data_IF_890072853235
#
_entry.id   IF_890072853235
#
_cell.length_a   1.000
_cell.length_b   1.000
_cell.length_c   1.000
_cell.angle_alpha   90.00
_cell.angle_beta   90.00
_cell.angle_gamma   90.00
#
_symmetry.space_group_name_H-M   'P 1'
#
loop_
_entity.id
_entity.type
_entity.pdbx_description
1 polymer ?
#
# COMPACT_ATOMS: atom_id res chain seq x y z
N UNK A 1 -15.93 -7.96 20.12
CA UNK A 1 -15.01 -7.62 18.49
C UNK A 1 -15.76 -8.78 18.52
N UNK A 2 -15.41 -10.35 19.14
CA UNK A 2 -15.83 -11.78 18.48
C UNK A 2 -17.13 -12.00 18.28
N UNK A 3 -18.20 -11.54 19.20
CA UNK A 3 -19.30 -11.49 19.06
C UNK A 3 -20.15 -10.67 18.01
N UNK A 4 -19.28 -10.00 17.29
CA UNK A 4 -20.02 -8.85 16.25
C UNK A 4 -19.47 -9.95 14.68
N UNK A 5 -18.11 -10.31 15.19
CA UNK A 5 -17.64 -11.26 13.87
C UNK A 5 -18.65 -12.18 13.47
N UNK A 6 -19.01 -13.00 14.30
CA UNK A 6 -19.87 -14.25 14.42
C UNK A 6 -21.71 -13.56 13.75
N UNK A 7 -21.69 -12.54 14.54
CA UNK A 7 -23.11 -11.90 14.42
C UNK A 7 -23.05 -11.34 12.72
N UNK A 8 -22.13 -10.94 12.27
CA UNK A 8 -21.97 -10.38 10.78
C UNK A 8 -21.88 -11.77 9.72
N UNK A 9 -21.16 -12.81 10.34
CA UNK A 9 -20.88 -14.19 10.03
C UNK A 9 -22.50 -14.68 9.72
N UNK A 10 -23.60 -14.90 10.79
CA UNK A 10 -24.22 -15.61 10.76
C UNK A 10 -25.81 -14.81 10.14
N UNK A 11 -25.44 -13.63 10.16
CA UNK A 11 -26.80 -12.62 9.54
C UNK A 11 -26.53 -11.98 8.22
N UNK A 12 -25.35 -11.99 7.85
CA UNK A 12 -24.90 -11.49 6.58
C UNK A 12 -24.09 -12.64 5.59
N UNK A 13 -23.96 -13.83 6.04
CA UNK A 13 -23.24 -14.59 5.50
C UNK A 13 -21.30 -14.25 5.30
N UNK A 14 -21.10 -13.05 5.34
CA UNK A 14 -19.67 -12.48 5.36
C UNK A 14 -18.46 -13.05 6.74
N UNK A 15 -17.65 -13.62 5.89
CA UNK A 15 -16.57 -14.16 6.81
C UNK A 15 -15.65 -13.25 6.45
N UNK A 16 -15.08 -12.74 8.06
CA UNK A 16 -13.93 -12.35 8.22
C UNK A 16 -12.58 -12.65 8.47
N UNK A 17 -12.01 -12.70 7.25
CA UNK A 17 -10.25 -13.46 7.67
C UNK A 17 -9.25 -13.02 8.59
N UNK A 18 -9.96 -11.44 8.40
CA UNK A 18 -8.81 -10.73 9.55
C UNK A 18 -9.46 -9.96 10.95
N UNK A 19 -9.14 -9.01 11.34
CA UNK A 19 -9.78 -8.34 12.61
C UNK A 19 -8.42 -7.76 13.35
N UNK A 20 -8.26 -6.24 12.95
CA UNK A 20 -7.62 -5.32 13.91
C UNK A 20 -8.73 -4.55 15.20
N UNK A 21 -8.06 -4.76 16.40
CA UNK A 21 -8.56 -4.26 17.32
C UNK A 21 -8.62 -2.64 17.25
N UNK A 22 -7.10 -2.26 17.31
CA UNK A 22 -7.01 -1.50 17.49
C UNK A 22 -5.91 0.06 15.76
N UNK A 23 -6.73 0.95 15.82
CA UNK A 23 -6.41 1.91 14.81
C UNK A 23 -5.44 2.89 16.07
N UNK A 24 -4.20 3.25 15.71
CA UNK A 24 -3.13 4.49 15.71
C UNK A 24 -3.31 4.33 17.28
N UNK A 25 -3.10 3.33 17.89
CA UNK A 25 -3.01 2.96 19.44
C UNK A 25 -1.43 3.86 19.74
N UNK A 26 -0.51 4.33 18.74
CA UNK A 26 0.65 5.39 19.01
C UNK A 26 0.11 6.63 18.76
N UNK A 27 -0.68 7.07 18.57
CA UNK A 27 -1.26 8.39 18.30
C UNK A 27 -1.80 9.61 19.33
N UNK A 28 -1.25 10.93 19.55
CA UNK A 28 -1.48 11.42 20.32
C UNK A 28 -3.54 12.54 20.51
N UNK A 29 -4.15 10.88 20.41
CA UNK A 29 -5.58 11.13 20.30
C UNK A 29 -5.92 11.79 21.89
N UNK A 30 -6.78 12.92 21.87
CA UNK A 30 -6.98 13.67 22.59
C UNK A 30 -8.42 13.29 22.57
N UNK A 31 -9.52 12.42 23.33
CA UNK A 31 -11.12 12.00 23.19
C UNK A 31 -11.28 13.23 23.78
N UNK A 32 -11.60 13.94 23.95
CA UNK A 32 -12.12 15.36 23.91
C UNK A 32 -12.99 15.91 22.89
N UNK A 33 -13.91 15.29 22.50
CA UNK A 33 -14.59 15.26 21.25
C UNK A 33 -14.05 14.87 20.14
N UNK A 34 -14.85 14.58 18.96
CA UNK A 34 -14.60 13.81 18.04
C UNK A 34 -13.68 14.58 16.65
N UNK A 35 -12.03 14.56 17.27
CA UNK A 35 -11.78 15.38 16.47
C UNK A 35 -10.93 14.04 15.24
N UNK A 36 -10.73 13.46 15.62
CA UNK A 36 -9.64 12.38 15.16
C UNK A 36 -10.40 10.88 15.71
N UNK A 37 -9.75 10.27 14.47
CA UNK A 37 -10.34 8.60 14.76
C UNK A 37 -8.10 7.96 15.22
N UNK A 38 -8.85 7.44 16.52
CA UNK A 38 -7.74 6.56 16.52
C UNK A 38 -7.95 5.73 18.19
N UNK A 39 -7.60 4.75 18.69
CA UNK A 39 -7.54 4.28 19.87
C UNK A 39 -6.05 4.05 20.64
N UNK A 40 -5.98 5.28 21.63
CA UNK A 40 -4.60 5.26 22.38
C UNK A 40 -4.69 4.06 23.43
N UNK A 41 -3.44 3.66 22.76
CA UNK A 41 -3.20 2.18 24.53
C UNK A 41 -1.31 2.08 23.86
N UNK A 42 -0.93 1.72 25.18
CA UNK A 42 0.00 1.35 25.19
C UNK A 42 0.33 -0.07 24.92
N UNK A 43 1.87 -0.24 24.08
CA UNK A 43 2.38 -2.14 23.82
C UNK A 43 1.39 -2.86 25.11
N UNK A 44 1.78 -2.26 25.91
CA UNK A 44 0.73 -3.57 26.93
C UNK A 44 -0.57 -3.45 26.93
N UNK A 45 -1.20 -2.58 26.77
CA UNK A 45 -2.63 -2.39 26.60
C UNK A 45 -3.02 -3.37 25.46
N UNK A 46 -2.59 -3.06 24.97
CA UNK A 46 -2.62 -3.40 22.89
C UNK A 46 -2.10 -5.32 23.53
N UNK A 47 -1.08 -5.58 23.48
CA UNK A 47 -1.01 -7.14 23.75
C UNK A 47 -1.81 -7.76 24.69
N UNK A 48 -2.33 -7.18 26.23
CA UNK A 48 -3.14 -7.95 26.61
C UNK A 48 -4.33 -8.20 26.23
N UNK A 49 -5.10 -6.56 24.99
CA UNK A 49 -5.91 -7.02 24.46
C UNK A 49 -6.29 -8.02 23.26
N UNK A 50 -5.31 -8.09 22.81
CA UNK A 50 -4.96 -9.02 21.24
C UNK A 50 -5.18 -10.48 22.40
N UNK A 51 -4.42 -10.78 23.61
CA UNK A 51 -4.77 -12.09 23.91
C UNK A 51 -6.17 -12.32 24.64
N UNK A 52 -6.36 -11.72 24.80
CA UNK A 52 -8.24 -11.57 25.70
C UNK A 52 -8.81 -12.08 24.16
N UNK A 53 -8.44 -11.70 23.28
CA UNK A 53 -9.64 -11.55 22.43
C UNK A 53 -9.17 -12.78 21.12
N UNK A 54 -7.80 -13.51 21.17
CA UNK A 54 -7.16 -14.93 20.70
C UNK A 54 -8.07 -15.98 21.84
N UNK A 55 -8.00 -15.75 23.03
CA UNK A 55 -8.48 -16.62 23.86
C UNK A 55 -9.90 -16.58 23.26
N UNK A 56 -11.02 -15.41 23.09
CA UNK A 56 -11.95 -15.80 22.81
C UNK A 56 -12.63 -16.28 21.52
N UNK A 57 -11.47 -15.85 20.70
CA UNK A 57 -11.90 -16.89 19.39
C UNK A 57 -11.39 -18.07 19.44
N UNK A 58 -10.59 -18.50 20.06
CA UNK A 58 -10.08 -19.87 20.28
C UNK A 58 -11.32 -20.89 21.22
N UNK A 59 -11.43 -20.22 22.27
CA UNK A 59 -12.92 -20.39 22.74
C UNK A 59 -14.32 -20.65 21.87
N UNK A 60 -14.12 -20.15 21.39
CA UNK A 60 -15.52 -20.14 19.87
C UNK A 60 -15.39 -20.64 18.36
N UNK A 61 -13.72 -21.30 18.47
CA UNK A 61 -13.79 -21.86 17.48
C UNK A 61 -13.50 -21.11 16.40
N UNK A 62 -13.13 -19.91 16.44
CA UNK A 62 -12.90 -18.78 15.16
C UNK A 62 -11.52 -19.03 14.33
N UNK A 63 -11.67 -18.75 13.10
CA UNK A 63 -10.59 -18.81 12.07
C UNK A 63 -9.93 -17.34 11.97
N UNK A 64 -10.62 -16.41 11.70
CA UNK A 64 -10.27 -15.11 11.81
C UNK A 64 -8.94 -14.70 12.81
N UNK A 65 -7.87 -14.09 12.09
CA UNK A 65 -6.96 -13.57 12.56
C UNK A 65 -7.04 -12.31 13.32
N UNK A 66 -6.26 -12.41 14.08
CA UNK A 66 -6.10 -10.58 14.83
C UNK A 66 -4.76 -10.05 14.53
N UNK A 67 -5.27 -9.21 13.84
CA UNK A 67 -3.77 -8.33 13.58
C UNK A 67 -3.74 -7.61 14.72
N UNK A 68 -2.53 -7.14 15.09
CA UNK A 68 -1.83 -6.47 16.44
C UNK A 68 -2.58 -5.30 16.75
N UNK A 69 -2.23 -4.64 15.77
CA UNK A 69 -2.56 -2.67 15.56
C UNK A 69 -2.25 -2.23 14.34
N UNK A 70 -2.60 -1.20 14.20
CA UNK A 70 -2.59 -0.57 12.92
C UNK A 70 -1.87 1.04 13.39
N UNK A 71 -0.35 1.13 13.20
CA UNK A 71 0.07 1.73 13.54
C UNK A 71 0.12 3.52 13.03
N UNK A 72 -0.02 4.71 13.46
CA UNK A 72 0.16 5.94 12.54
C UNK A 72 0.88 6.47 11.98
N UNK A 73 2.47 5.56 12.09
CA UNK A 73 3.75 6.14 11.47
C UNK A 73 4.31 5.11 11.31
N UNK A 74 4.98 4.64 10.48
CA UNK A 74 6.64 3.93 10.68
C UNK A 74 7.80 4.16 11.21
N UNK A 75 7.02 5.07 12.24
CA UNK A 75 8.61 5.98 12.75
C UNK A 75 7.91 4.60 14.26
N UNK A 76 6.73 4.93 14.65
CA UNK A 76 6.40 4.39 16.04
C UNK A 76 6.85 2.64 15.42
N UNK A 77 6.86 2.39 14.86
CA UNK A 77 6.99 1.27 14.24
C UNK A 77 8.89 0.88 15.30
N UNK A 78 9.68 1.40 14.67
CA UNK A 78 10.83 1.49 15.13
C UNK A 78 11.36 1.98 15.94
N UNK A 79 10.97 3.07 16.71
CA UNK A 79 11.22 3.79 17.46
C UNK A 79 10.16 4.85 18.34
N UNK A 80 10.49 5.47 19.44
CA UNK A 80 9.90 6.16 20.25
C UNK A 80 9.94 7.78 18.90
N UNK A 81 8.50 7.52 18.58
CA UNK A 81 8.32 9.22 17.92
C UNK A 81 7.39 9.48 18.02
N UNK A 82 6.88 10.90 18.76
CA UNK A 82 5.92 12.27 18.76
C UNK A 82 5.10 11.23 19.84
N UNK A 83 5.33 10.09 20.85
CA UNK A 83 5.02 9.39 21.44
C UNK A 83 5.85 8.61 22.97
N UNK A 84 5.54 7.83 23.50
CA UNK A 84 5.96 7.98 24.69
C UNK A 84 6.73 5.99 24.28
N UNK A 85 7.80 6.38 25.14
CA UNK A 85 8.06 4.69 24.50
C UNK A 85 7.68 3.45 25.01
N UNK A 86 6.07 3.34 25.73
CA UNK A 86 5.66 2.54 25.65
C UNK A 86 4.65 2.35 24.73
N UNK A 87 4.78 3.09 23.51
CA UNK A 87 4.00 3.26 22.51
C UNK A 87 4.68 3.30 20.99
N UNK A 88 6.23 3.34 21.33
CA UNK A 88 6.62 3.20 20.36
C UNK A 88 8.05 1.84 19.79
N UNK A 89 8.58 1.62 19.35
CA UNK A 89 9.31 0.13 19.17
C UNK A 89 8.02 -1.14 19.06
N UNK A 90 6.80 -1.21 17.98
CA UNK A 90 6.17 -1.58 17.95
C UNK A 90 6.33 -3.22 17.70
N UNK A 91 7.41 -3.29 16.69
CA UNK A 91 7.94 -4.18 16.03
C UNK A 91 9.02 -5.15 17.16
N UNK A 92 9.89 -4.51 17.80
CA UNK A 92 10.21 -4.95 18.86
C UNK A 92 9.40 -5.66 20.06
N UNK A 93 8.56 -4.32 20.69
CA UNK A 93 7.41 -4.59 21.79
C UNK A 93 6.84 -6.14 21.35
N UNK A 94 6.69 -6.74 20.23
CA UNK A 94 5.02 -7.50 19.69
C UNK A 94 6.00 -8.55 19.21
N UNK A 95 6.86 -8.73 18.81
CA UNK A 95 7.22 -9.92 18.02
C UNK A 95 9.20 -10.50 18.24
N UNK A 96 9.69 -9.54 19.33
CA UNK A 96 10.86 -9.65 20.01
C UNK A 96 10.69 -10.63 21.32
N UNK A 97 11.49 -12.41 21.45
CA UNK A 97 10.81 -12.92 22.32
C UNK A 97 10.96 -12.15 23.43
N UNK A 98 12.37 -11.54 23.67
CA UNK A 98 12.98 -10.90 25.12
C UNK A 98 11.60 -9.75 25.36
N UNK A 99 10.86 -9.29 25.05
CA UNK A 99 9.84 -8.72 24.69
C UNK A 99 8.77 -9.20 25.77
N UNK A 100 8.70 -9.95 26.84
CA UNK A 100 7.90 -11.39 27.86
C UNK A 100 6.50 -10.37 27.70
N UNK A 101 6.89 -9.01 28.35
CA UNK A 101 5.29 -8.71 28.84
C UNK A 101 4.33 -8.12 27.48
N UNK A 102 4.69 -7.96 26.35
CA UNK A 102 4.24 -7.26 25.02
C UNK A 102 4.51 -8.70 23.64
N UNK A 103 5.16 -9.86 24.16
CA UNK A 103 5.33 -11.00 23.00
C UNK A 103 3.96 -11.39 22.91
N UNK A 104 3.91 -11.48 21.36
CA UNK A 104 2.76 -11.80 20.60
C UNK A 104 3.35 -13.15 19.86
N UNK A 105 4.25 -13.11 19.70
CA UNK A 105 4.64 -14.06 18.23
C UNK A 105 4.07 -15.70 18.25
N UNK A 106 3.48 -15.85 19.08
CA UNK A 106 3.21 -17.43 19.54
C UNK A 106 1.75 -17.20 19.93
N UNK A 107 0.86 -16.37 20.15
CA UNK A 107 -0.24 -16.14 20.49
C UNK A 107 -0.91 -16.76 19.31
N UNK A 108 -2.66 -17.65 19.76
CA UNK A 108 -2.97 -17.92 19.12
C UNK A 108 -3.93 -17.29 17.89
N UNK A 109 -4.14 -17.56 16.99
CA UNK A 109 -5.01 -16.56 15.65
C UNK A 109 -3.64 -14.90 15.70
N UNK A 110 -3.07 -14.92 16.26
CA UNK A 110 -2.19 -14.18 15.62
C UNK A 110 -0.94 -14.06 14.80
N UNK A 111 -0.85 -13.50 13.45
CA UNK A 111 -0.28 -13.85 12.09
C UNK A 111 0.96 -12.80 12.65
N UNK A 112 2.33 -13.14 12.19
CA UNK A 112 3.55 -12.64 12.26
C UNK A 112 3.67 -11.73 11.59
N UNK A 113 2.57 -10.53 11.50
CA UNK A 113 2.60 -9.66 10.70
C UNK A 113 2.24 -8.02 11.14
N UNK A 114 2.35 -6.79 10.53
CA UNK A 114 2.37 -5.83 11.34
C UNK A 114 1.68 -5.20 10.13
N UNK A 115 0.89 -4.32 10.67
CA UNK A 115 -0.14 -3.09 9.84
C UNK A 115 1.01 -1.59 10.27
N UNK A 116 0.90 -0.67 9.23
CA UNK A 116 1.08 0.37 9.77
C UNK A 116 0.32 1.31 8.39
N UNK A 117 0.16 3.07 8.92
CA UNK A 117 -0.15 4.21 8.30
C UNK A 117 1.60 4.81 7.34
N UNK A 118 1.34 5.16 6.08
CA UNK A 118 2.64 5.92 5.78
C UNK A 118 2.51 7.24 6.31
N UNK A 119 1.45 7.61 6.65
CA UNK A 119 1.79 9.39 6.94
C UNK A 119 3.03 10.02 7.26
N UNK A 120 3.33 10.87 6.68
CA UNK A 120 4.48 11.95 6.69
C UNK A 120 6.01 11.51 6.69
N UNK A 121 5.59 9.79 6.05
CA UNK A 121 6.67 9.57 5.75
C UNK A 121 6.98 9.45 4.48
N UNK A 122 6.31 10.18 3.78
CA UNK A 122 6.80 10.39 2.38
C UNK A 122 7.73 11.40 1.62
N UNK A 123 7.67 12.42 2.69
CA UNK A 123 8.62 13.64 2.04
C UNK A 123 9.56 13.93 3.48
N UNK A 124 10.95 14.74 2.73
CA UNK A 124 11.49 14.43 1.62
C UNK A 124 11.78 13.49 1.01
N UNK A 125 11.92 13.14 -0.41
CA UNK A 125 12.34 12.19 -1.57
C UNK A 125 13.60 11.22 -0.98
N UNK A 126 14.42 11.85 -0.16
CA UNK A 126 15.67 11.24 0.67
C UNK A 126 15.23 10.15 1.65
N UNK A 127 13.86 10.92 2.26
CA UNK A 127 13.33 9.57 3.42
C UNK A 127 12.68 9.12 2.96
N UNK A 128 11.96 8.81 1.91
CA UNK A 128 11.17 8.23 1.69
C UNK A 128 11.47 6.90 1.33
N UNK A 129 12.52 6.55 0.63
CA UNK A 129 13.26 5.20 0.64
C UNK A 129 14.17 4.76 1.59
N UNK A 130 14.63 5.59 2.40
CA UNK A 130 15.65 5.24 3.43
C UNK A 130 14.51 4.81 5.13
N UNK A 131 13.57 5.41 5.00
CA UNK A 131 12.51 4.62 5.91
C UNK A 131 11.92 3.33 5.62
N UNK A 132 11.58 3.38 4.59
CA UNK A 132 10.93 1.84 3.96
C UNK A 132 12.08 0.78 4.11
N UNK A 133 13.28 0.97 3.80
CA UNK A 133 14.38 0.35 4.24
C UNK A 133 15.24 -0.02 5.88
N UNK A 134 14.83 0.67 6.41
CA UNK A 134 14.86 0.52 7.95
C UNK A 134 13.50 -0.39 8.32
N UNK A 135 12.33 0.12 7.95
CA UNK A 135 11.18 -0.75 8.23
C UNK A 135 11.17 -2.14 8.03
N UNK A 136 11.92 -2.51 6.36
CA UNK A 136 12.45 -3.53 6.04
C UNK A 136 12.99 -4.33 6.94
N UNK A 137 14.18 -3.97 7.05
CA UNK A 137 15.24 -4.69 8.43
C UNK A 137 14.91 -4.59 9.38
N UNK A 138 14.23 -4.07 9.86
CA UNK A 138 13.16 -4.55 11.66
C UNK A 138 12.51 -5.61 11.41
N UNK A 139 11.45 -5.23 10.66
CA UNK A 139 10.85 -6.55 9.80
C UNK A 139 11.25 -8.13 10.20
N UNK A 140 12.65 -7.96 9.23
CA UNK A 140 13.04 -9.01 8.49
C UNK A 140 13.54 -9.90 9.87
N UNK A 141 14.15 -9.05 10.54
CA UNK A 141 14.89 -9.37 12.03
C UNK A 141 13.95 -10.32 12.79
N UNK A 142 12.61 -10.40 12.75
CA UNK A 142 11.76 -10.63 13.50
C UNK A 142 10.48 -11.83 12.49
N UNK A 143 11.42 -11.85 12.10
CA UNK A 143 10.51 -12.71 10.51
C UNK A 143 8.86 -12.29 10.35
N UNK A 144 8.80 -10.92 10.53
CA UNK A 144 7.66 -10.11 10.22
C UNK A 144 7.03 -9.97 9.41
N UNK A 145 5.59 -9.88 8.71
CA UNK A 145 5.00 -9.35 7.39
C UNK A 145 4.89 -8.00 7.55
N UNK A 146 4.43 -7.49 6.62
CA UNK A 146 4.01 -6.06 6.40
C UNK A 146 2.79 -5.60 5.47
N UNK A 147 2.09 -5.03 5.99
CA UNK A 147 0.84 -4.46 5.07
C UNK A 147 0.32 -2.68 5.26
N UNK A 148 0.81 -1.81 4.47
CA UNK A 148 0.55 -0.67 4.24
C UNK A 148 -1.48 -0.68 4.58
N UNK A 149 -1.59 -0.25 5.83
CA UNK A 149 -2.86 -0.28 5.85
C UNK A 149 -4.01 0.86 5.86
N UNK A 150 -3.17 1.96 5.58
CA UNK A 150 -4.05 3.29 5.07
C UNK A 150 -2.78 4.34 4.91
N UNK A 151 -3.39 5.19 3.93
CA UNK A 151 -2.58 6.51 3.65
C UNK A 151 -3.47 7.63 3.03
N UNK A 152 -3.27 8.60 3.25
CA UNK A 152 -4.00 9.50 2.22
C UNK A 152 -2.86 11.19 2.31
N UNK A 153 -3.93 12.22 1.79
CA UNK A 153 -2.45 13.07 1.57
C UNK A 153 -2.70 14.05 2.53
N UNK A 154 -2.00 13.93 3.63
CA UNK A 154 -2.08 14.86 4.53
C UNK A 154 -0.91 16.17 4.74
N UNK A 155 -1.61 17.24 5.18
CA UNK A 155 -0.62 18.29 5.75
C UNK A 155 0.16 19.35 4.69
N UNK A 156 0.87 20.49 4.36
CA UNK A 156 1.50 20.61 3.59
C UNK A 156 2.86 19.99 3.01
N UNK A 157 3.01 19.72 2.03
CA UNK A 157 3.99 18.52 0.90
C UNK A 157 4.28 19.65 -0.20
N UNK A 158 5.59 20.41 -0.49
CA UNK A 158 6.18 21.09 -1.06
C UNK A 158 5.74 20.52 -3.01
N UNK A 159 5.62 19.53 -3.18
CA UNK A 159 5.49 19.07 -4.35
C UNK A 159 3.97 19.13 -4.72
N UNK A 160 2.83 18.33 -3.69
CA UNK A 160 1.62 18.25 -4.05
C UNK A 160 0.73 19.10 -3.38
N UNK A 161 1.24 20.23 -2.54
CA UNK A 161 0.19 20.72 -1.70
C UNK A 161 -0.77 19.67 -0.21
N UNK A 162 -1.67 20.80 0.27
CA UNK A 162 -2.32 19.75 1.58
C UNK A 162 -3.62 19.03 0.73
N UNK A 163 -3.85 17.83 1.03
CA UNK A 163 -5.26 17.18 0.81
C UNK A 163 -6.41 18.04 0.16
N UNK A 164 -6.65 19.28 0.35
CA UNK A 164 -7.79 19.81 -0.36
C UNK A 164 -7.84 19.79 -1.70
N UNK A 165 -9.08 19.70 -1.82
CA UNK A 165 -9.26 20.13 -3.81
C UNK A 165 -9.00 18.81 -3.95
N UNK A 166 -10.28 18.53 -5.31
CA UNK A 166 -10.41 17.19 -5.74
C UNK A 166 -9.22 17.29 -7.00
N UNK A 167 -8.70 16.52 -7.30
CA UNK A 167 -7.44 16.95 -8.31
C UNK A 167 -7.69 15.16 -9.16
N UNK A 168 -8.49 15.69 -10.50
CA UNK A 168 -8.01 14.92 -11.31
C UNK A 168 -7.28 14.85 -12.29
N UNK A 169 -6.11 15.36 -12.30
CA UNK A 169 -4.97 15.63 -12.73
C UNK A 169 -3.96 13.95 -12.21
N UNK A 170 -2.54 14.08 -13.35
CA UNK A 170 -1.77 12.72 -12.97
C UNK A 170 -0.93 13.41 -11.96
N UNK A 171 -0.99 14.49 -11.48
CA UNK A 171 -0.26 14.96 -10.30
C UNK A 171 -0.27 14.52 -9.27
N UNK A 172 -1.20 14.52 -8.36
CA UNK A 172 -1.38 12.92 -7.40
C UNK A 172 -1.38 11.93 -7.65
N UNK A 173 -2.21 11.45 -8.66
CA UNK A 173 -1.72 10.19 -9.50
C UNK A 173 -0.44 9.44 -9.44
N UNK A 174 0.51 10.55 -9.66
CA UNK A 174 1.87 9.89 -9.78
C UNK A 174 2.79 10.05 -7.88
N UNK A 175 1.94 10.92 -7.54
CA UNK A 175 2.54 11.03 -6.20
C UNK A 175 2.38 10.01 -5.58
N UNK A 176 1.12 9.12 -5.41
CA UNK A 176 0.67 8.25 -4.51
C UNK A 176 1.15 6.80 -5.27
N UNK A 177 1.30 6.40 -6.26
CA UNK A 177 2.12 5.80 -7.43
C UNK A 177 3.75 5.60 -7.12
N UNK A 178 3.86 6.22 -6.85
CA UNK A 178 5.51 6.58 -6.10
C UNK A 178 5.52 5.85 -4.76
N UNK A 179 4.65 6.19 -4.02
CA UNK A 179 4.32 5.81 -2.23
C UNK A 179 3.90 4.04 -2.79
N UNK A 180 3.50 3.42 -3.00
CA UNK A 180 3.06 2.35 -3.68
C UNK A 180 4.34 1.48 -4.10
N UNK A 181 4.76 1.74 -5.21
CA UNK A 181 6.14 1.68 -5.50
C UNK A 181 7.23 1.12 -4.19
N UNK A 182 7.24 2.47 -3.19
CA UNK A 182 8.39 2.68 -2.38
C UNK A 182 7.51 1.58 -1.58
N UNK A 183 6.54 1.87 -0.69
CA UNK A 183 6.28 0.39 -0.03
C UNK A 183 6.10 -0.95 -0.41
N UNK A 184 5.96 -1.45 -1.76
CA UNK A 184 6.05 -2.48 -2.31
C UNK A 184 7.65 -2.87 -2.65
N UNK A 185 8.17 -2.13 -3.14
CA UNK A 185 9.20 -2.77 -3.19
C UNK A 185 10.45 -2.48 -2.08
N UNK A 186 10.46 -1.60 -0.87
CA UNK A 186 11.83 -1.63 -0.16
C UNK A 186 10.91 -1.57 1.02
N UNK A 187 9.66 -1.68 1.73
CA UNK A 187 9.04 -1.95 2.98
C UNK A 187 8.52 -3.31 2.75
N UNK A 188 8.50 -3.92 1.47
CA UNK A 188 8.43 -4.87 1.10
C UNK A 188 6.80 -5.34 1.74
N UNK A 189 5.41 -4.61 1.78
CA UNK A 189 4.31 -4.16 2.06
C UNK A 189 3.81 -5.48 0.93
N UNK A 190 2.86 -6.42 1.43
CA UNK A 190 1.80 -7.62 1.16
C UNK A 190 0.44 -6.80 1.08
N UNK A 191 -0.10 -5.80 1.07
CA UNK A 191 -1.07 -5.37 1.12
C UNK A 191 -0.96 -3.69 1.09
N UNK A 192 -1.37 -3.14 0.13
CA UNK A 192 -1.54 -1.65 0.46
C UNK A 192 -2.96 -1.12 0.08
N UNK A 193 -3.33 -0.29 0.94
CA UNK A 193 -5.01 0.74 1.35
C UNK A 193 -4.44 1.95 1.47
N UNK A 194 -6.03 2.58 0.69
CA UNK A 194 -5.74 4.09 0.52
C UNK A 194 -7.36 4.28 1.45
N UNK A 195 -6.94 5.79 2.08
CA UNK A 195 -8.06 6.11 2.46
C UNK A 195 -7.89 7.91 1.98
N UNK A 196 -9.49 7.75 1.27
CA UNK A 196 -10.22 7.00 0.88
C UNK A 196 -10.87 6.92 -0.43
N UNK A 197 -11.82 5.96 -0.58
CA UNK A 197 -12.68 5.26 -1.89
C UNK A 197 -13.06 6.84 -2.37
N UNK A 198 -14.39 7.38 -1.44
CA UNK A 198 -15.27 8.59 -1.91
C UNK A 198 -14.88 9.21 -1.09
N UNK A 199 -14.32 10.75 -1.63
CA UNK A 199 -13.96 12.17 -1.22
C UNK A 199 -14.98 13.05 -1.80
N UNK A 200 -15.39 14.32 -0.78
CA UNK A 200 -15.66 15.47 -1.17
C UNK A 200 -14.07 16.31 -2.02
N UNK A 201 -14.08 17.39 -1.03
CA UNK A 201 -13.74 18.48 -1.52
C UNK A 201 -12.10 18.06 -1.41
N UNK A 202 -11.57 16.77 -1.15
CA UNK A 202 -10.03 16.01 -1.07
C UNK A 202 -9.64 15.22 -2.09
N UNK A 203 -8.20 15.45 -2.41
CA UNK A 203 -7.46 15.18 -3.47
C UNK A 203 -7.23 13.35 -3.11
N UNK A 204 -7.90 12.99 -1.88
CA UNK A 204 -7.58 11.86 -1.20
C UNK A 204 -9.14 10.93 -2.33
N UNK A 205 -10.10 11.48 -2.55
CA UNK A 205 -11.11 10.92 -3.03
C UNK A 205 -10.94 9.91 -4.43
N UNK A 206 -11.00 8.55 -4.48
CA UNK A 206 -10.66 8.05 -5.49
C UNK A 206 -11.61 8.52 -6.46
N UNK A 207 -13.09 8.47 -6.24
CA UNK A 207 -14.12 8.77 -7.20
C UNK A 207 -14.72 10.00 -5.81
N UNK A 208 -15.43 11.44 -6.86
CA UNK A 208 -16.26 12.36 -5.99
C UNK A 208 -17.70 12.17 -6.23
N UNK A 209 -18.27 12.28 -5.42
CA UNK A 209 -19.87 12.07 -5.41
C UNK A 209 -20.04 14.03 -5.88
N UNK A 210 -21.46 14.11 -6.17
CA UNK A 210 -22.30 14.87 -6.32
C UNK A 210 -23.65 15.08 -6.06
N UNK A 211 -23.47 15.13 -5.00
CA UNK A 211 -25.18 14.72 -4.91
C UNK A 211 -26.30 16.30 -4.92
N UNK A 212 -27.43 15.94 -4.73
CA UNK A 212 -28.65 16.67 -4.88
C UNK A 212 -28.87 17.33 -3.17
N UNK A 213 -29.50 17.91 -2.69
CA UNK A 213 -29.98 18.58 -1.46
C UNK A 213 -30.64 17.50 -0.85
N UNK A 214 -31.52 16.38 -1.91
CA UNK A 214 -32.29 15.22 -0.86
C UNK A 214 -31.25 14.26 -0.81
N UNK A 215 -30.19 14.32 -0.99
CA UNK A 215 -28.97 13.47 -0.67
C UNK A 215 -29.54 11.61 -1.38
N UNK A 216 -30.43 12.02 -2.70
CA UNK A 216 -30.71 11.13 -3.39
C UNK A 216 -30.43 10.46 -4.68
N UNK A 217 -30.18 11.37 -5.47
CA UNK A 217 -29.74 11.56 -6.47
C UNK A 217 -28.33 12.26 -6.80
N UNK A 218 -27.55 12.09 -8.04
CA UNK A 218 -26.53 12.93 -8.23
C UNK A 218 -25.60 12.17 -9.50
N UNK A 219 -23.86 12.76 -9.60
CA UNK A 219 -23.14 12.53 -10.19
C UNK A 219 -21.93 11.84 -9.47
N UNK A 220 -21.28 11.12 -10.34
CA UNK A 220 -19.65 10.95 -9.79
C UNK A 220 -19.05 11.16 -10.58
N UNK A 221 -17.31 11.19 -10.35
CA UNK A 221 -16.37 11.74 -11.09
C UNK A 221 -15.20 10.73 -11.31
N UNK A 222 -14.86 10.71 -11.47
CA UNK A 222 -13.58 9.63 -11.14
C UNK A 222 -12.39 10.20 -11.25
N UNK A 223 -11.11 10.16 -10.68
CA UNK A 223 -9.45 10.72 -10.47
C UNK A 223 -8.32 9.99 -11.03
N UNK A 224 -7.69 10.62 -11.93
CA UNK A 224 -6.12 9.69 -12.48
C UNK A 224 -5.75 9.23 -10.86
N UNK A 225 -5.93 9.82 -9.81
CA UNK A 225 -5.82 8.80 -8.60
C UNK A 225 -6.46 6.90 -8.59
N UNK A 226 -7.64 6.84 -8.75
CA UNK A 226 -8.58 5.88 -8.64
C UNK A 226 -7.78 4.78 -10.37
N UNK A 227 -7.35 5.33 -11.44
CA UNK A 227 -6.57 4.55 -11.89
C UNK A 227 -5.06 4.08 -11.84
N UNK A 228 -4.63 5.21 -10.80
CA UNK A 228 -3.16 4.57 -10.76
C UNK A 228 -3.32 3.30 -9.90
N UNK A 229 -3.99 3.77 -8.73
CA UNK A 229 -4.12 2.50 -8.15
C UNK A 229 -4.63 0.73 -8.66
N UNK A 230 -5.66 1.08 -10.07
CA UNK A 230 -5.93 0.19 -10.75
C UNK A 230 -4.82 -0.45 -11.60
N UNK A 231 -3.70 0.32 -11.88
CA UNK A 231 -2.59 -0.04 -12.60
C UNK A 231 -1.90 -1.15 -11.88
N UNK A 232 -2.04 -1.43 -10.49
CA UNK A 232 -1.58 -2.58 -9.51
C UNK A 232 -2.67 -3.39 -8.89
N UNK A 233 -4.14 -3.13 -8.33
CA UNK A 233 -5.26 -3.46 -8.35
C UNK A 233 -5.91 -4.86 -9.51
N UNK A 234 -6.11 -4.07 -10.47
CA UNK A 234 -6.56 -4.78 -11.36
C UNK A 234 -5.51 -5.84 -12.19
N UNK A 235 -4.24 -5.80 -11.95
CA UNK A 235 -3.61 -6.94 -12.84
C UNK A 235 -2.19 -7.31 -11.45
N UNK A 236 -2.38 -7.35 -10.45
CA UNK A 236 -1.57 -7.67 -9.23
C UNK A 236 -2.44 -8.75 -8.44
N UNK A 237 -2.91 -9.91 -8.67
CA UNK A 237 -4.20 -10.65 -7.83
C UNK A 237 -3.67 -11.20 -6.71
N UNK A 238 -4.43 -11.50 -5.65
CA UNK A 238 -3.92 -12.24 -4.19
C UNK A 238 -3.06 -13.23 -4.96
N UNK A 239 -1.97 -14.03 -3.88
CA UNK A 239 -1.08 -14.38 -4.19
C UNK A 239 0.02 -14.33 -5.22
N UNK A 240 -0.30 -13.09 -6.09
CA UNK A 240 1.28 -12.41 -6.42
C UNK A 240 2.27 -12.48 -5.61
N UNK A 241 3.14 -12.68 -6.61
CA UNK A 241 4.98 -12.91 -6.02
C UNK A 241 5.33 -11.55 -6.69
N UNK A 242 5.76 -10.93 -5.96
CA UNK A 242 7.35 -9.80 -6.42
C UNK A 242 8.20 -10.58 -6.97
N UNK A 243 8.43 -9.98 -8.06
CA UNK A 243 10.29 -10.12 -8.54
C UNK A 243 11.04 -8.92 -8.77
N UNK A 244 12.15 -9.37 -8.35
CA UNK A 244 13.30 -8.70 -8.18
C UNK A 244 13.59 -8.19 -9.95
N UNK A 245 14.18 -6.53 -10.11
CA UNK A 245 13.78 -6.10 -11.30
C UNK A 245 15.49 -5.55 -11.34
N UNK A 246 16.33 -6.02 -12.89
CA UNK A 246 17.77 -5.46 -12.72
C UNK A 246 17.38 -4.35 -13.99
N UNK A 247 17.67 -3.58 -14.27
CA UNK A 247 17.31 -2.26 -15.34
C UNK A 247 18.93 -2.39 -16.14
N UNK A 248 19.13 -1.98 -17.27
CA UNK A 248 20.10 -2.64 -17.72
C UNK A 248 19.83 -0.55 -18.89
N UNK A 249 21.31 0.17 -19.07
CA UNK A 249 21.59 0.92 -20.25
C UNK A 249 21.10 0.49 -21.51
N UNK A 250 21.81 1.27 -22.77
CA UNK A 250 22.07 0.60 -23.71
C UNK A 250 23.09 -0.31 -24.19
N UNK A 251 23.57 0.04 -23.47
CA UNK A 251 25.23 -1.00 -23.30
C UNK A 251 25.08 -2.28 -22.77
N UNK A 252 24.27 -2.16 -22.47
CA UNK A 252 23.88 -3.66 -21.98
C UNK A 252 24.62 -3.29 -20.30
N UNK A 253 25.00 -2.45 -19.59
CA UNK A 253 25.67 -1.70 -18.67
C UNK A 253 24.66 -2.31 -17.52
N UNK A 254 24.46 -2.79 -16.17
CA UNK A 254 23.75 -2.40 -14.77
C UNK A 254 23.41 -1.46 -14.64
N UNK A 255 22.41 -1.09 -13.93
CA UNK A 255 22.09 0.32 -13.42
C UNK A 255 21.69 -0.07 -12.26
N UNK A 256 22.73 0.38 -11.12
CA UNK A 256 22.53 0.20 -9.83
C UNK A 256 21.20 0.41 -9.07
N UNK A 257 20.25 0.16 -8.34
CA UNK A 257 19.50 0.80 -8.07
C UNK A 257 17.74 1.48 -9.77
N UNK A 258 18.48 0.69 -10.95
CA UNK A 258 17.74 1.11 -11.76
C UNK A 258 15.93 0.91 -11.90
N UNK A 259 15.67 0.39 -11.06
CA UNK A 259 14.44 0.04 -11.13
C UNK A 259 13.44 0.74 -10.09
N UNK A 260 14.68 1.95 -9.67
CA UNK A 260 13.88 3.22 -9.29
C UNK A 260 14.47 4.66 -9.24
N UNK A 261 14.19 5.10 -9.82
CA UNK A 261 14.33 7.16 -10.11
C UNK A 261 13.29 7.77 -9.84
N UNK A 262 13.16 8.20 -8.38
CA UNK A 262 12.33 9.14 -7.65
C UNK A 262 11.57 10.13 -8.51
N UNK A 263 12.24 10.42 -9.17
CA UNK A 263 12.11 11.43 -10.54
C UNK A 263 11.78 11.80 -12.00
N UNK A 264 12.34 9.87 -12.54
CA UNK A 264 12.08 9.10 -13.44
C UNK A 264 11.63 8.26 -13.63
N UNK A 265 12.42 6.81 -14.14
CA UNK A 265 11.35 6.03 -14.24
C UNK A 265 11.54 4.76 -13.03
N UNK A 266 10.25 4.27 -12.72
CA UNK A 266 10.20 3.41 -11.41
C UNK A 266 9.63 2.29 -12.69
N UNK A 267 10.32 0.65 -11.77
CA UNK A 267 9.40 -0.37 -12.59
C UNK A 267 9.55 -1.58 -11.52
N UNK A 268 7.87 -1.93 -11.42
CA UNK A 268 7.77 -3.28 -10.44
C UNK A 268 7.40 -4.07 -11.26
N UNK A 269 8.04 -5.34 -11.02
CA UNK A 269 7.47 -7.02 -11.58
C UNK A 269 6.80 -7.56 -10.22
N UNK A 270 5.72 -8.53 -10.73
CA UNK A 270 4.96 -9.71 -10.15
C UNK A 270 4.38 -10.76 -11.39
N UNK A 271 4.56 -11.57 -10.86
CA UNK A 271 3.91 -13.12 -11.30
C UNK A 271 2.83 -13.48 -10.29
N UNK A 272 1.64 -13.62 -10.87
CA UNK A 272 0.31 -13.71 -10.60
C UNK A 272 0.49 -15.48 -10.27
N UNK A 273 -0.67 -15.62 -9.60
CA UNK A 273 -0.96 -17.16 -9.36
C UNK A 273 -1.43 -17.92 -10.00
N UNK A 274 -1.80 -17.39 -11.50
CA UNK A 274 -2.19 -18.15 -13.01
C UNK A 274 -1.32 -18.12 -13.56
N UNK A 275 0.06 -17.85 -13.23
CA UNK A 275 1.21 -17.81 -13.87
C UNK A 275 1.48 -16.71 -15.00
N UNK A 276 0.43 -15.47 -15.18
CA UNK A 276 0.10 -14.55 -15.94
C UNK A 276 1.47 -13.66 -14.93
N UNK A 277 2.04 -12.93 -15.98
CA UNK A 277 3.08 -11.69 -15.43
C UNK A 277 2.30 -10.32 -15.55
N UNK A 278 2.62 -9.41 -14.43
CA UNK A 278 2.64 -7.99 -14.44
C UNK A 278 3.84 -7.25 -14.54
N UNK A 279 4.08 -6.13 -15.07
CA UNK A 279 4.94 -4.76 -15.01
C UNK A 279 4.52 -3.73 -15.32
N UNK A 280 4.64 -3.05 -13.76
CA UNK A 280 4.39 -1.39 -13.33
C UNK A 280 5.33 -0.58 -13.88
N UNK A 281 5.29 0.37 -14.29
CA UNK A 281 6.13 1.19 -14.90
C UNK A 281 5.67 2.32 -14.98
N UNK A 282 6.29 3.33 -13.94
CA UNK A 282 5.61 4.41 -13.92
C UNK A 282 6.71 5.85 -14.24
N UNK A 283 6.25 6.64 -14.46
CA UNK A 283 6.84 7.65 -15.57
C UNK A 283 6.95 8.80 -14.93
N UNK A 284 7.82 8.98 -13.74
CA UNK A 284 7.39 10.46 -13.05
C UNK A 284 8.14 12.02 -14.31
N UNK A 285 9.05 11.65 -15.01
CA UNK A 285 9.39 12.91 -15.79
C UNK A 285 8.55 13.44 -16.56
N UNK A 286 9.29 14.73 -17.10
CA UNK A 286 8.56 15.08 -17.96
C UNK A 286 8.93 15.06 -19.31
N UNK A 287 9.93 14.39 -19.47
CA UNK A 287 10.15 13.62 -21.03
C UNK A 287 9.91 12.02 -21.05
N UNK A 288 9.53 11.68 -22.22
CA UNK A 288 8.97 10.26 -22.44
C UNK A 288 10.50 9.46 -21.92
N UNK A 289 9.84 7.95 -21.98
CA UNK A 289 11.06 7.10 -21.69
C UNK A 289 10.82 5.89 -22.71
N UNK A 290 11.81 4.98 -22.60
CA UNK A 290 11.73 4.08 -23.53
C UNK A 290 12.17 2.64 -22.38
N UNK A 291 11.48 2.16 -22.69
CA UNK A 291 11.47 0.39 -21.94
C UNK A 291 11.66 -0.60 -22.45
N UNK A 292 12.35 -1.62 -22.50
CA UNK A 292 11.82 -3.26 -23.30
C UNK A 292 12.45 -4.16 -22.09
N UNK A 293 10.81 -5.29 -22.24
CA UNK A 293 11.61 -6.41 -21.67
C UNK A 293 11.95 -7.67 -22.80
N UNK A 294 12.97 -8.04 -22.34
CA UNK A 294 13.82 -8.98 -23.30
C UNK A 294 13.64 -10.99 -23.58
N UNK A 295 13.25 -10.91 -21.48
CA UNK A 295 12.59 -12.58 -21.98
C UNK A 295 12.33 -12.73 -20.16
N UNK A 296 11.18 -13.56 -20.25
CA UNK A 296 11.31 -13.96 -18.84
C UNK A 296 11.07 -15.53 -18.87
N UNK A 297 12.14 -16.07 -17.63
CA UNK A 297 12.44 -17.29 -17.68
C UNK A 297 12.99 -18.06 -19.03
N UNK A 298 13.88 -17.12 -19.97
CA UNK A 298 14.63 -17.80 -21.30
C UNK A 298 13.56 -17.32 -22.48
N UNK A 299 12.35 -17.10 -22.36
CA UNK A 299 11.25 -17.41 -22.79
C UNK A 299 10.60 -15.95 -23.63
N UNK A 300 10.28 -16.38 -24.97
CA UNK A 300 9.63 -14.62 -25.37
C UNK A 300 8.50 -14.81 -25.25
N UNK A 301 7.77 -13.53 -24.59
CA UNK A 301 6.40 -13.19 -24.34
C UNK A 301 5.40 -12.26 -25.51
N UNK A 302 4.24 -11.96 -25.03
CA UNK A 302 3.69 -11.14 -25.73
C UNK A 302 2.74 -9.96 -24.47
N UNK A 303 3.29 -9.28 -24.55
CA UNK A 303 2.45 -8.62 -23.99
C UNK A 303 0.81 -7.00 -24.04
N UNK A 304 0.42 -7.61 -23.26
CA UNK A 304 -0.78 -6.31 -23.52
C UNK A 304 -0.21 -4.94 -22.32
N UNK A 305 -0.24 -4.11 -23.50
CA UNK A 305 0.18 -2.56 -22.77
C UNK A 305 -1.23 -1.46 -22.49
N UNK A 306 -1.31 -0.93 -21.26
CA UNK A 306 -2.14 -0.91 -20.31
C UNK A 306 -1.83 1.24 -20.36
N UNK A 307 -2.59 1.74 -20.23
CA UNK A 307 -1.89 3.07 -19.96
C UNK A 307 -2.83 3.86 -19.08
N UNK A 308 -1.74 4.89 -18.20
CA UNK A 308 -3.25 6.11 -17.58
C UNK A 308 -2.26 7.07 -17.76
N UNK A 309 -2.58 8.19 -17.84
CA UNK A 309 -1.90 9.34 -18.61
C UNK A 309 -3.01 10.68 -18.38
N UNK A 310 -2.85 11.68 -18.43
CA UNK A 310 -3.51 13.07 -18.09
C UNK A 310 -4.88 13.56 -19.70
N UNK A 311 -3.87 12.25 -20.69
CA UNK A 311 -4.84 12.40 -21.91
C UNK A 311 -6.13 11.94 -21.76
N UNK A 312 -7.31 12.43 -22.25
CA UNK A 312 -8.31 12.01 -22.29
C UNK A 312 -8.48 10.30 -22.60
N UNK A 313 -9.52 9.60 -21.74
CA UNK A 313 -10.22 8.32 -21.85
C UNK A 313 -8.67 7.58 -21.21
N UNK A 314 -7.85 7.82 -21.52
CA UNK A 314 -6.46 6.84 -21.11
C UNK A 314 -6.25 6.65 -19.72
N UNK A 315 -7.37 5.82 -19.13
CA UNK A 315 -8.00 5.25 -17.96
C UNK A 315 -7.75 3.82 -17.89
N UNK A 316 -6.36 3.35 -17.55
CA UNK A 316 -6.09 1.73 -18.00
C UNK A 316 -6.39 1.13 -19.60
N UNK A 317 -6.42 2.32 -20.53
CA UNK A 317 -6.79 2.08 -21.94
C UNK A 317 -5.75 1.15 -22.18
N UNK A 318 -6.04 -0.38 -23.09
CA UNK A 318 -5.36 -0.81 -23.91
C UNK A 318 -4.76 -0.60 -24.76
N UNK A 319 -3.56 0.04 -25.02
CA UNK A 319 -2.80 0.85 -26.06
C UNK A 319 -2.21 -0.27 -27.37
N UNK A 320 -1.27 -0.74 -26.99
CA UNK A 320 -1.13 -1.85 -27.95
C UNK A 320 -0.78 -3.31 -27.39
N UNK A 321 -0.38 -3.88 -28.31
CA UNK A 321 0.24 -5.53 -27.84
C UNK A 321 1.93 -5.34 -28.76
N UNK A 322 3.05 -5.50 -27.68
CA UNK A 322 4.48 -5.77 -28.07
C UNK A 322 4.59 -7.29 -28.26
N UNK A 323 5.56 -7.53 -28.48
CA UNK A 323 6.71 -8.67 -28.24
C UNK A 323 8.15 -8.67 -27.66
N UNK A 324 8.21 -9.55 -26.39
CA UNK A 324 9.52 -9.36 -25.79
C UNK A 324 10.74 -8.86 -26.87
N UNK A 325 11.47 -7.89 -26.38
CA UNK A 325 12.80 -7.19 -27.51
C UNK A 325 12.46 -6.04 -27.68
N UNK A 326 11.25 -5.76 -27.86
CA UNK A 326 10.53 -4.59 -28.52
C UNK A 326 10.57 -3.14 -27.64
N UNK A 327 10.87 -2.07 -27.51
CA UNK A 327 11.02 -0.93 -27.11
C UNK A 327 9.27 -0.46 -26.73
N UNK A 328 8.83 -0.16 -25.67
CA UNK A 328 7.95 0.46 -25.12
C UNK A 328 8.30 1.62 -25.12
N UNK A 329 7.40 2.97 -25.81
CA UNK A 329 7.31 3.89 -25.27
C UNK A 329 6.90 4.54 -23.90
N UNK A 330 7.25 4.98 -22.91
CA UNK A 330 6.42 5.43 -21.90
C UNK A 330 6.29 6.84 -21.88
N UNK A 331 4.97 7.09 -22.32
CA UNK A 331 4.93 8.51 -22.47
C UNK A 331 5.22 9.76 -20.85
N UNK A 332 5.76 10.77 -20.93
CA UNK A 332 6.27 11.84 -19.75
C UNK A 332 4.90 12.19 -19.26
N UNK A 333 4.92 11.72 -17.52
CA UNK A 333 3.80 12.13 -16.09
C UNK A 333 2.70 10.68 -16.78
N UNK A 334 3.28 9.66 -16.97
CA UNK A 334 2.07 8.49 -16.95
C UNK A 334 2.86 7.07 -16.36
N UNK A 335 1.48 5.90 -15.98
CA UNK A 335 1.79 4.95 -15.42
C UNK A 335 1.30 3.52 -16.64
N UNK A 336 2.38 2.83 -16.61
CA UNK A 336 2.38 1.84 -17.59
C UNK A 336 1.91 0.59 -17.11
N UNK A 337 0.71 -0.66 -17.31
CA UNK A 337 0.93 -1.99 -17.01
C UNK A 337 0.91 -2.84 -18.38
N UNK A 338 2.27 -3.50 -18.27
CA UNK A 338 2.20 -5.15 -19.11
C UNK A 338 1.82 -6.33 -18.12
N UNK A 339 0.68 -6.36 -18.99
CA UNK A 339 0.46 -7.95 -18.72
C UNK A 339 0.16 -8.92 -19.47
N UNK A 340 0.93 -9.85 -19.06
CA UNK A 340 1.44 -11.22 -20.02
C UNK A 340 0.73 -12.08 -19.46
N UNK A 341 -0.25 -12.62 -20.57
CA UNK A 341 -1.35 -13.55 -20.49
C UNK A 341 -0.57 -15.11 -20.69
N UNK A 342 -0.80 -15.95 -19.46
CA UNK A 342 -0.07 -17.44 -19.84
C UNK A 342 -0.87 -17.69 -21.30
N UNK A 343 -0.03 -18.28 -21.90
CA UNK A 343 -0.80 -19.27 -23.61
C UNK A 343 -1.10 -20.18 -22.76
#
# INVERSE_FOLDING_TARGET
LAQVVKGVEKHDGIKFNYICPFNEPDGHWNWVGPKQEGSPATNREVARTVRLLSREFVNRKMDTQIMVNESSDYRCMLRTHQTDWQRGYQIQAFFCPDSVDTYLGDTPNVPRLMLGHSYWTTTPLSELRAMRCQLREALDKYNVGFWQSETCIMGNDEEIGGGHGFDRTMKTALYVARIIHHDIVYAGAKSWQWWRAIGGDYKDGLIREYTDEDLRDGRVEDSKLMWALGNYSRFIRPGAVRLSVSAFDQAGNLIPGGDTDQKGLMCSAYKNADGSYAVVLINYAQEDKEFSINKINGKKTRWQVYRTSDVEGEDLLPVEKVKSGKTVRIPARSIITLLNQSL
#
